data_IF_261572029735
#
_entry.id   IF_261572029735
#
_cell.length_a   1.000
_cell.length_b   1.000
_cell.length_c   1.000
_cell.angle_alpha   90.00
_cell.angle_beta   90.00
_cell.angle_gamma   90.00
#
_symmetry.space_group_name_H-M   'P 1'
#
loop_
_entity.id
_entity.type
_entity.pdbx_description
1 polymer ?
#
# COMPACT_ATOMS: atom_id res chain seq x y z
N UNK A 1 25.59 16.80 9.37
CA UNK A 1 25.52 15.59 8.44
C UNK A 1 24.53 14.71 9.21
N UNK A 2 24.63 14.43 10.46
CA UNK A 2 23.83 13.96 11.79
C UNK A 2 22.70 13.76 11.39
N UNK A 3 21.51 15.31 11.40
CA UNK A 3 20.22 15.17 11.21
C UNK A 3 19.97 14.53 9.91
N UNK A 4 20.26 14.62 9.06
CA UNK A 4 19.91 14.67 7.88
C UNK A 4 19.73 12.75 7.35
N UNK A 5 20.75 12.18 8.00
CA UNK A 5 21.03 10.59 8.45
C UNK A 5 19.39 9.82 9.83
N UNK A 6 19.14 10.80 10.48
CA UNK A 6 18.23 10.10 11.24
C UNK A 6 17.16 10.68 10.32
N UNK A 7 16.57 11.70 9.67
CA UNK A 7 15.07 11.96 8.89
C UNK A 7 15.44 10.40 7.71
N UNK A 8 16.36 10.18 6.98
CA UNK A 8 16.38 9.36 6.21
C UNK A 8 16.01 7.98 7.08
N UNK A 9 16.30 7.30 8.21
CA UNK A 9 16.07 6.35 8.66
C UNK A 9 14.38 6.48 9.63
N UNK A 10 14.30 7.86 9.77
CA UNK A 10 12.41 7.47 10.41
C UNK A 10 12.08 7.24 9.35
N UNK A 11 12.34 8.02 7.94
CA UNK A 11 11.41 7.97 7.03
C UNK A 11 11.02 6.15 6.34
N UNK A 12 12.53 5.75 6.52
CA UNK A 12 12.47 4.46 5.98
C UNK A 12 11.36 3.39 7.32
N UNK A 13 11.54 3.34 7.93
CA UNK A 13 10.93 2.63 9.67
C UNK A 13 9.53 3.13 9.18
N UNK A 14 9.11 4.58 9.01
CA UNK A 14 7.78 4.36 8.51
C UNK A 14 7.04 3.47 7.53
N UNK A 15 7.96 3.85 6.30
CA UNK A 15 7.72 3.44 4.61
C UNK A 15 7.58 1.83 4.89
N UNK A 16 8.48 1.02 5.80
CA UNK A 16 8.79 -0.92 6.27
C UNK A 16 7.17 -0.79 6.81
N UNK A 17 6.91 0.36 7.77
CA UNK A 17 5.62 0.07 8.86
C UNK A 17 4.45 -0.03 7.99
N UNK A 18 4.31 1.25 6.93
CA UNK A 18 3.12 1.32 5.99
C UNK A 18 3.16 0.20 4.74
N UNK A 19 4.00 -0.35 4.74
CA UNK A 19 4.31 -2.08 3.95
C UNK A 19 3.56 -2.86 4.40
N UNK A 20 3.90 -3.08 5.71
CA UNK A 20 3.33 -4.49 6.60
C UNK A 20 1.51 -4.24 6.65
N UNK A 21 1.34 -3.22 6.44
CA UNK A 21 -0.65 -2.39 6.49
C UNK A 21 -1.29 -3.26 5.68
N UNK A 22 -0.40 -2.79 4.52
CA UNK A 22 -2.02 -3.77 3.71
C UNK A 22 -2.34 -5.15 4.16
N UNK A 23 -1.27 -5.86 4.59
CA UNK A 23 -2.12 -7.67 4.93
C UNK A 23 -2.31 -7.19 6.62
N UNK A 24 -1.88 -7.08 7.40
CA UNK A 24 -3.00 -6.37 8.91
C UNK A 24 -4.18 -5.95 8.34
N UNK A 25 -4.32 -4.69 7.78
CA UNK A 25 -5.60 -4.27 7.51
C UNK A 25 -6.66 -5.55 7.00
N UNK A 26 -6.07 -6.26 5.51
CA UNK A 26 -6.79 -7.34 5.27
C UNK A 26 -6.58 -8.13 6.19
N UNK A 27 -5.79 -8.37 7.11
CA UNK A 27 -6.35 -9.87 8.15
C UNK A 27 -7.53 -9.39 8.90
N UNK A 28 -7.27 -7.76 9.64
CA UNK A 28 -8.36 -7.72 10.23
C UNK A 28 -9.98 -7.59 9.65
N UNK A 29 -9.92 -7.18 8.62
CA UNK A 29 -10.91 -7.08 7.82
C UNK A 29 -11.94 -8.64 7.71
N UNK A 30 -10.80 -9.54 7.14
CA UNK A 30 -11.37 -11.08 6.87
C UNK A 30 -11.92 -11.72 8.26
N UNK A 31 -11.25 -11.04 9.72
CA UNK A 31 -11.44 -11.95 11.06
C UNK A 31 -12.42 -11.21 11.50
N UNK A 32 -12.51 -9.55 11.47
CA UNK A 32 -13.76 -9.16 12.32
C UNK A 32 -14.40 -8.02 11.89
N UNK A 33 -14.59 -7.94 10.31
CA UNK A 33 -15.59 -7.03 9.45
C UNK A 33 -16.37 -7.44 8.64
N UNK A 34 -15.78 -8.39 7.63
CA UNK A 34 -16.00 -8.71 6.56
C UNK A 34 -17.03 -10.29 6.81
N UNK A 35 -18.20 -9.91 5.95
CA UNK A 35 -18.91 -11.73 5.84
C UNK A 35 -18.37 -12.74 5.07
N UNK A 36 -18.62 -13.89 5.30
CA UNK A 36 -17.97 -14.68 4.71
C UNK A 36 -17.89 -15.23 3.21
N UNK A 37 -18.71 -14.18 2.38
CA UNK A 37 -18.62 -14.14 0.93
C UNK A 37 -18.69 -12.34 0.72
N UNK A 38 -18.14 -12.12 0.13
CA UNK A 38 -17.84 -10.37 -0.33
C UNK A 38 -18.04 -10.62 -2.19
N UNK A 39 -18.05 -9.26 -2.78
CA UNK A 39 -17.89 -8.82 -3.48
C UNK A 39 -16.43 -8.97 -4.28
N UNK A 40 -15.85 -8.97 -5.21
CA UNK A 40 -14.48 -9.65 -5.40
C UNK A 40 -14.29 -7.89 -6.65
N UNK A 41 -14.95 -8.48 -7.47
CA UNK A 41 -15.18 -7.26 -8.71
C UNK A 41 -16.20 -7.01 -8.72
N UNK A 42 -16.04 -5.24 -9.41
CA UNK A 42 -16.87 -4.41 -9.76
C UNK A 42 -16.76 -3.92 -11.51
N UNK A 43 -17.60 -4.45 -12.30
CA UNK A 43 -17.41 -4.01 -13.42
C UNK A 43 -18.41 -3.18 -14.25
N UNK A 44 -18.36 -2.81 -15.15
CA UNK A 44 -19.37 -1.16 -15.60
C UNK A 44 -20.83 -1.13 -15.43
N UNK A 45 -21.21 -2.93 -14.98
CA UNK A 45 -22.75 -2.94 -14.50
C UNK A 45 -22.89 -3.42 -13.31
N UNK A 46 -21.90 -3.06 -12.61
CA UNK A 46 -21.98 -3.17 -11.13
C UNK A 46 -20.84 -4.42 -10.48
N UNK A 47 -21.53 -4.90 -9.83
CA UNK A 47 -20.95 -6.55 -8.98
C UNK A 47 -21.12 -7.54 -9.66
N UNK A 48 -19.99 -7.85 -10.50
CA UNK A 48 -19.99 -9.52 -11.15
C UNK A 48 -19.29 -10.43 -11.22
N UNK A 49 -18.67 -10.43 -9.68
CA UNK A 49 -18.14 -11.49 -8.74
C UNK A 49 -17.93 -11.65 -7.19
N UNK A 50 -19.05 -12.53 -7.06
CA UNK A 50 -18.75 -12.74 -5.41
C UNK A 50 -17.85 -13.82 -5.29
N UNK A 51 -16.84 -13.90 -3.95
CA UNK A 51 -16.30 -14.65 -3.63
C UNK A 51 -16.06 -15.11 -2.11
N UNK A 52 -15.06 -15.82 -1.61
CA UNK A 52 -14.83 -15.88 -0.57
C UNK A 52 -14.03 -14.60 0.31
N UNK A 53 -14.59 -14.22 1.52
CA UNK A 53 -13.62 -13.13 2.24
C UNK A 53 -11.89 -13.40 2.51
N UNK A 54 -11.66 -14.49 2.72
CA UNK A 54 -9.95 -15.08 1.99
C UNK A 54 -9.27 -14.38 0.88
N UNK A 55 -9.72 -14.57 -0.20
CA UNK A 55 -9.49 -14.36 -1.21
C UNK A 55 -9.32 -12.46 -1.93
N UNK A 56 -9.33 -12.00 -0.34
CA UNK A 56 -9.02 -10.59 -0.41
C UNK A 56 -7.82 -10.53 0.21
N UNK A 57 -7.07 -11.71 0.67
CA UNK A 57 -5.31 -12.02 0.98
C UNK A 57 -4.35 -11.68 -0.59
N UNK A 58 -5.15 -12.07 -1.70
CA UNK A 58 -4.81 -11.96 -2.98
C UNK A 58 -4.16 -10.52 -3.49
N UNK A 59 -5.35 -9.94 -3.23
CA UNK A 59 -4.94 -8.40 -3.59
C UNK A 59 -4.08 -7.87 -2.43
N UNK A 60 -4.39 -7.93 -1.26
CA UNK A 60 -3.05 -7.73 0.42
C UNK A 60 -2.18 -7.91 -0.18
N UNK A 61 -1.75 -9.25 -0.76
CA UNK A 61 -0.21 -9.43 -0.48
C UNK A 61 0.43 -8.79 -1.67
N UNK A 62 -0.24 -8.70 -2.92
CA UNK A 62 0.27 -7.78 -4.00
C UNK A 62 0.81 -6.57 -3.38
N UNK A 63 -0.02 -6.21 -2.93
CA UNK A 63 -0.01 -4.23 -2.55
C UNK A 63 1.17 -4.33 -1.13
N UNK A 64 0.84 -5.10 -0.23
CA UNK A 64 2.52 -5.54 0.50
C UNK A 64 3.53 -5.52 -0.51
N UNK A 65 3.82 -6.11 -1.22
CA UNK A 65 4.59 -6.34 -2.58
C UNK A 65 5.36 -5.38 -3.36
N UNK A 66 3.96 -4.58 -3.60
CA UNK A 66 4.09 -3.28 -4.21
C UNK A 66 4.88 -2.01 -3.30
N UNK A 67 4.38 -2.16 -2.16
CA UNK A 67 4.53 -0.94 -0.81
C UNK A 67 6.19 -1.52 -0.38
N UNK A 68 6.81 -2.75 -0.78
CA UNK A 68 7.57 -3.15 0.09
C UNK A 68 8.76 -2.68 -1.12
N UNK A 69 8.40 -2.92 -2.08
CA UNK A 69 9.24 -2.35 -3.57
C UNK A 69 9.71 -0.85 -3.28
N UNK A 70 8.42 0.14 -2.90
CA UNK A 70 8.38 1.78 -2.31
C UNK A 70 9.20 1.87 -1.35
N UNK A 71 9.58 0.91 -0.42
CA UNK A 71 9.95 1.04 0.67
C UNK A 71 12.07 1.07 0.43
N UNK A 72 12.09 -0.18 -0.38
CA UNK A 72 13.24 -0.34 -1.15
C UNK A 72 13.58 0.79 -1.95
N UNK A 73 13.33 1.21 -2.85
CA UNK A 73 13.43 2.58 -3.53
C UNK A 73 13.51 3.68 -3.14
N UNK A 74 13.50 3.79 -1.92
CA UNK A 74 13.17 4.91 -0.67
C UNK A 74 14.24 4.68 0.15
N UNK A 75 15.21 3.79 0.23
CA UNK A 75 16.19 3.66 1.00
C UNK A 75 17.22 3.74 0.17
N UNK A 76 17.19 3.09 -1.48
CA UNK A 76 18.19 3.82 -2.36
C UNK A 76 17.57 4.67 -3.63
N UNK A 77 17.31 5.60 -2.50
CA UNK A 77 16.78 6.70 -3.86
C UNK A 77 17.74 7.59 -4.27
N UNK A 78 18.96 7.71 -3.45
CA UNK A 78 20.15 8.46 -3.56
C UNK A 78 21.05 7.61 -5.11
N UNK A 79 20.78 6.43 -5.19
CA UNK A 79 21.20 5.90 -5.88
C UNK A 79 20.24 5.68 -7.78
N UNK A 80 19.13 6.01 -7.44
CA UNK A 80 18.41 6.11 -8.41
C UNK A 80 18.40 7.23 -9.03
N UNK A 81 18.43 8.27 -7.78
CA UNK A 81 19.01 9.68 -8.35
C UNK A 81 20.26 10.20 -9.38
N UNK A 82 21.49 8.96 -8.73
CA UNK A 82 22.71 9.42 -9.41
C UNK A 82 22.47 8.61 -10.44
N UNK A 83 21.64 7.71 -10.96
CA UNK A 83 21.38 7.03 -12.53
C UNK A 83 20.34 7.50 -12.78
N UNK A 84 20.07 8.26 -12.69
CA UNK A 84 19.03 9.57 -13.89
C UNK A 84 18.04 8.74 -13.52
N UNK A 85 17.29 8.06 -12.80
CA UNK A 85 16.19 7.42 -12.87
C UNK A 85 15.18 8.81 -12.03
N UNK A 86 15.16 9.45 -11.40
CA UNK A 86 14.76 10.31 -10.66
C UNK A 86 14.84 11.64 -11.56
N UNK A 87 12.93 11.85 -12.42
CA UNK A 87 13.44 12.86 -13.50
C UNK A 87 12.62 13.95 -12.64
N UNK A 88 12.40 14.89 -12.79
CA UNK A 88 12.20 16.19 -12.19
C UNK A 88 11.92 17.09 -10.50
N UNK A 89 12.80 16.20 -10.06
CA UNK A 89 12.68 16.47 -8.77
C UNK A 89 14.25 15.91 -8.21
N UNK A 90 14.62 15.86 -6.88
CA UNK A 90 16.16 15.31 -6.49
C UNK A 90 15.42 14.27 -5.50
N UNK A 91 16.38 13.56 -4.77
CA UNK A 91 16.33 12.51 -4.20
C UNK A 91 15.71 12.65 -2.73
N UNK A 92 15.39 14.18 -2.12
CA UNK A 92 14.31 14.29 -1.40
C UNK A 92 13.08 14.46 -1.87
N UNK A 93 11.98 14.88 -3.05
CA UNK A 93 11.69 14.94 -3.47
C UNK A 93 10.62 13.40 -3.88
N UNK A 94 11.87 12.43 -4.54
CA UNK A 94 11.38 11.06 -4.54
C UNK A 94 10.82 10.93 -3.57
N UNK A 95 11.76 10.69 -2.47
CA UNK A 95 11.34 10.08 -1.38
C UNK A 95 9.85 10.42 -0.63
N UNK A 96 9.41 11.80 -0.71
CA UNK A 96 8.01 12.34 -0.62
C UNK A 96 7.11 11.94 -1.76
N UNK A 97 7.47 11.83 -2.38
CA UNK A 97 6.79 11.02 -3.58
C UNK A 97 6.33 9.55 -3.28
N UNK A 98 7.16 8.75 -3.19
CA UNK A 98 7.08 7.53 -2.52
C UNK A 98 6.11 7.21 -1.22
N UNK A 99 6.66 8.23 -0.20
CA UNK A 99 5.91 8.16 1.26
C UNK A 99 4.07 8.29 0.47
N UNK A 100 3.89 9.71 0.37
CA UNK A 100 2.94 10.05 -0.64
C UNK A 100 1.70 8.70 -1.41
N UNK A 101 2.75 8.31 -2.14
CA UNK A 101 2.15 7.33 -2.67
C UNK A 101 2.03 6.20 -2.23
N UNK A 102 2.65 5.35 -1.10
CA UNK A 102 2.26 4.42 -0.04
C UNK A 102 1.07 4.58 1.01
N UNK A 103 1.06 5.73 1.49
CA UNK A 103 0.12 6.35 2.05
C UNK A 103 -1.60 6.40 1.15
N UNK A 104 -1.41 6.84 -0.03
CA UNK A 104 -2.61 6.68 -0.92
C UNK A 104 -2.92 5.08 -1.27
N UNK A 105 -1.49 4.32 -1.55
CA UNK A 105 -2.26 2.95 -1.61
C UNK A 105 -3.60 2.42 -0.59
N UNK A 106 -2.56 2.74 0.58
CA UNK A 106 -2.92 2.18 1.63
C UNK A 106 -4.47 2.71 1.61
N UNK A 107 -4.57 4.19 1.96
CA UNK A 107 -6.15 4.29 1.81
C UNK A 107 -6.87 4.30 0.96
N UNK A 108 -6.54 3.71 -0.31
CA UNK A 108 -7.45 3.17 -1.38
C UNK A 108 -7.78 1.40 -0.77
N UNK A 109 -7.12 1.17 -0.43
CA UNK A 109 -7.17 -0.49 0.16
C UNK A 109 -8.21 -0.47 1.16
N UNK A 110 -7.70 0.25 2.13
CA UNK A 110 -8.57 0.64 3.39
C UNK A 110 -10.34 0.71 3.14
N UNK A 111 -10.40 1.76 1.89
CA UNK A 111 -11.71 2.06 1.64
C UNK A 111 -12.23 0.49 0.80
N UNK A 112 -11.64 0.03 -0.32
CA UNK A 112 -12.01 -1.01 -0.70
C UNK A 112 -12.76 -2.04 0.12
N UNK A 113 -11.82 -2.38 1.42
CA UNK A 113 -12.00 -3.17 2.42
C UNK A 113 -13.21 -3.03 3.04
N UNK A 114 -13.45 -1.43 3.46
CA UNK A 114 -14.86 -0.89 3.76
C UNK A 114 -16.12 -1.12 2.94
N UNK A 115 -15.39 -1.12 1.54
CA UNK A 115 -16.80 -1.24 0.96
C UNK A 115 -17.27 -2.49 0.50
N UNK A 116 -16.10 -3.81 0.92
CA UNK A 116 -16.13 -5.02 0.63
C UNK A 116 -16.93 -5.86 2.31
N UNK A 117 -17.14 -5.16 3.07
CA UNK A 117 -17.59 -5.18 4.34
C UNK A 117 -19.14 -4.94 4.81
N UNK A 118 -19.84 -3.91 3.74
CA UNK A 118 -20.91 -3.48 4.09
C UNK A 118 -21.35 -3.10 2.68
N UNK A 119 -21.10 -4.11 1.95
CA UNK A 119 -22.16 -4.60 1.02
C UNK A 119 -22.59 -6.22 1.09
N UNK A 120 -23.19 -6.14 2.13
CA UNK A 120 -24.57 -7.22 2.31
C UNK A 120 -25.87 -6.26 2.69
N UNK A 121 -26.48 -6.23 1.26
CA UNK A 121 -28.05 -6.34 1.17
C UNK A 121 -28.26 -5.79 -0.24
#
# INVERSE_FOLDING_TARGET
MQQRTAMKRSGLIAMIALAALPLVTTGLAVLFAMPDTVPLHIGANGIDRIGSKYEAFEIGFLMTGCCALFAVMYAFMDKLAAMGLVHGTDAHGGRTLLLFAQISMNAIQIFLLFLMSFDTQ
#
